data_IF_004777023997
#
_entry.id   IF_004777023997
#
_cell.length_a   1.000
_cell.length_b   1.000
_cell.length_c   1.000
_cell.angle_alpha   90.00
_cell.angle_beta   90.00
_cell.angle_gamma   90.00
#
_symmetry.space_group_name_H-M   'P 1'
#
loop_
_entity.id
_entity.type
_entity.pdbx_description
1 polymer ?
#
# COMPACT_ATOMS: atom_id res chain seq x y z
N UNK A 1 15.63 28.19 14.95
CA UNK A 1 14.92 29.06 16.40
C UNK A 1 15.90 30.18 16.64
N UNK A 2 15.59 31.03 17.59
CA UNK A 2 15.84 32.83 17.67
C UNK A 2 16.35 32.71 19.14
N UNK A 3 17.31 33.25 19.60
CA UNK A 3 18.37 33.85 20.92
C UNK A 3 18.35 32.71 21.62
N UNK A 4 18.57 31.28 21.25
CA UNK A 4 19.65 30.29 21.53
C UNK A 4 21.09 31.17 22.23
N UNK A 5 21.48 30.26 23.15
CA UNK A 5 22.48 31.64 23.74
C UNK A 5 23.93 31.02 23.04
N UNK A 6 23.54 29.52 22.52
CA UNK A 6 24.72 29.71 21.23
C UNK A 6 24.16 29.76 19.77
N UNK A 7 24.79 30.89 19.37
CA UNK A 7 24.61 31.66 18.30
C UNK A 7 24.23 30.49 16.85
N UNK A 8 25.29 29.25 16.91
CA UNK A 8 25.50 28.25 15.67
C UNK A 8 23.87 27.54 15.74
N UNK A 9 23.28 27.49 16.78
CA UNK A 9 21.72 26.94 17.08
C UNK A 9 20.59 27.84 16.18
N UNK A 10 21.15 29.18 16.47
CA UNK A 10 20.11 30.13 16.04
C UNK A 10 20.14 30.00 13.93
N UNK A 11 19.34 28.83 14.01
CA UNK A 11 19.68 28.42 12.39
C UNK A 11 18.06 28.01 12.08
N UNK A 12 17.50 27.38 10.84
CA UNK A 12 16.51 26.93 10.83
C UNK A 12 16.23 25.65 10.71
N UNK A 13 15.46 24.94 11.15
CA UNK A 13 15.40 23.33 11.68
C UNK A 13 14.23 23.00 11.43
N UNK A 14 14.36 21.90 10.79
CA UNK A 14 12.73 21.10 9.91
C UNK A 14 12.39 20.09 11.35
N UNK A 15 11.06 20.17 11.52
CA UNK A 15 10.62 19.37 12.77
C UNK A 15 10.11 17.73 12.73
N UNK A 16 10.48 17.00 13.20
CA UNK A 16 10.65 15.64 12.71
C UNK A 16 9.69 14.64 13.72
N UNK A 17 9.51 15.66 14.86
CA UNK A 17 8.13 14.62 15.64
C UNK A 17 7.87 16.18 16.72
N UNK A 18 6.68 16.51 17.14
CA UNK A 18 6.35 16.95 18.02
C UNK A 18 4.87 16.42 19.36
N UNK A 19 5.74 16.16 20.48
CA UNK A 19 4.65 15.72 21.52
C UNK A 19 4.19 16.65 22.28
N UNK A 20 2.67 16.85 22.77
CA UNK A 20 1.86 17.57 23.12
C UNK A 20 1.41 17.17 24.53
N UNK A 21 1.81 18.03 25.42
CA UNK A 21 1.05 17.21 26.68
C UNK A 21 0.61 18.62 27.46
N UNK A 22 -1.07 18.51 27.40
CA UNK A 22 -1.79 19.16 28.23
C UNK A 22 -2.57 18.87 29.55
N UNK A 23 -2.32 19.93 30.67
CA UNK A 23 -2.86 19.40 31.94
C UNK A 23 -4.22 20.53 32.42
N UNK A 24 -5.19 20.34 32.17
CA UNK A 24 -6.55 20.76 32.44
C UNK A 24 -6.92 21.05 33.48
N UNK A 25 -7.52 21.96 33.84
CA UNK A 25 -8.03 22.10 35.44
C UNK A 25 -9.53 22.16 35.15
N UNK A 26 -10.25 21.27 35.21
CA UNK A 26 -11.75 21.94 35.24
C UNK A 26 -12.46 22.98 35.75
N UNK A 27 -13.12 24.07 35.25
CA UNK A 27 -13.48 25.24 36.22
C UNK A 27 -14.15 25.12 37.23
N UNK A 28 -15.14 23.68 37.44
CA UNK A 28 -15.56 23.27 38.91
C UNK A 28 -14.66 22.91 40.34
N UNK A 29 -13.59 22.33 39.38
CA UNK A 29 -12.33 22.14 40.38
C UNK A 29 -11.47 22.67 41.14
N UNK A 30 -11.75 23.63 40.24
CA UNK A 30 -10.78 25.24 40.84
C UNK A 30 -11.21 25.81 41.87
N UNK A 31 -10.96 24.92 42.87
CA UNK A 31 -11.14 25.70 44.29
C UNK A 31 -10.01 26.50 45.06
N UNK A 32 -10.21 28.10 44.15
CA UNK A 32 -9.18 28.81 45.01
C UNK A 32 -7.90 28.97 44.70
N UNK A 33 -7.24 27.67 44.49
CA UNK A 33 -5.62 27.33 44.19
C UNK A 33 -5.17 27.84 43.55
N UNK A 34 -5.48 28.86 42.20
CA UNK A 34 -4.90 30.05 41.37
C UNK A 34 -4.36 28.24 40.18
N UNK A 35 -4.09 27.25 40.22
CA UNK A 35 -3.59 26.04 39.26
C UNK A 35 -4.03 26.46 37.80
N UNK A 36 -3.12 26.79 37.51
CA UNK A 36 -3.81 27.30 35.53
C UNK A 36 -3.62 26.05 34.93
N UNK A 37 -4.45 26.50 33.66
CA UNK A 37 -4.19 24.83 32.52
C UNK A 37 -3.07 24.88 32.35
N UNK A 38 -2.11 23.71 31.99
CA UNK A 38 -0.59 23.76 31.56
C UNK A 38 -0.17 23.58 30.02
N UNK A 39 0.54 23.63 29.27
CA UNK A 39 0.49 23.22 27.62
C UNK A 39 2.20 23.32 27.77
N UNK A 40 2.43 21.96 28.07
CA UNK A 40 4.14 21.68 27.33
C UNK A 40 4.30 21.20 26.28
N UNK A 41 5.27 21.34 25.07
CA UNK A 41 5.97 20.44 23.93
C UNK A 41 7.12 20.33 24.04
N UNK A 42 7.43 18.61 23.69
CA UNK A 42 8.17 18.69 23.52
C UNK A 42 8.87 18.04 21.84
N UNK A 43 9.79 18.17 21.49
CA UNK A 43 9.82 18.69 19.69
C UNK A 43 11.51 18.08 19.52
N UNK A 44 11.41 17.06 18.28
CA UNK A 44 12.86 16.61 17.68
C UNK A 44 13.00 17.06 16.14
N UNK A 45 14.07 17.84 16.40
CA UNK A 45 14.77 18.62 14.72
C UNK A 45 15.72 18.46 14.52
N UNK A 46 15.95 18.31 12.95
CA UNK A 46 16.82 18.71 12.01
C UNK A 46 17.20 19.54 11.74
N UNK A 47 18.20 19.93 11.27
CA UNK A 47 18.67 21.07 10.52
C UNK A 47 17.84 21.06 8.99
N UNK A 48 17.57 22.28 8.96
CA UNK A 48 17.02 22.15 7.31
C UNK A 48 17.65 22.12 6.22
N UNK A 49 18.76 22.35 6.32
CA UNK A 49 19.89 21.68 4.90
C UNK A 49 19.91 20.43 4.55
N UNK A 50 19.47 19.44 6.03
CA UNK A 50 19.81 18.51 5.64
C UNK A 50 18.41 17.87 5.02
N UNK A 51 18.23 17.29 3.70
CA UNK A 51 16.96 16.45 3.49
C UNK A 51 16.50 15.23 4.33
N UNK A 52 15.29 15.21 4.65
CA UNK A 52 14.39 14.37 5.51
C UNK A 52 13.91 13.24 4.78
N UNK A 53 14.89 12.07 5.23
CA UNK A 53 14.35 10.96 4.60
C UNK A 53 13.78 9.67 5.31
N UNK A 54 12.77 9.57 5.55
CA UNK A 54 11.95 8.71 6.84
C UNK A 54 12.71 6.96 6.88
N UNK A 55 12.72 6.71 7.86
CA UNK A 55 13.13 5.40 8.07
C UNK A 55 12.34 4.09 7.31
N UNK A 56 12.52 3.45 6.49
CA UNK A 56 11.62 1.96 5.90
C UNK A 56 11.44 1.50 6.96
N UNK A 57 11.01 1.80 7.88
CA UNK A 57 10.51 0.98 9.01
C UNK A 57 9.36 0.06 8.27
N UNK A 58 8.63 0.43 7.35
CA UNK A 58 7.27 -0.48 6.98
C UNK A 58 7.69 -1.79 5.82
N UNK A 59 7.80 -3.11 6.33
CA UNK A 59 8.16 -4.22 6.11
C UNK A 59 7.49 -4.38 4.37
N UNK A 60 8.43 -4.67 3.44
CA UNK A 60 7.96 -4.67 1.77
C UNK A 60 7.21 -6.06 2.20
N UNK A 61 5.44 -5.81 1.17
CA UNK A 61 4.49 -6.99 1.31
C UNK A 61 5.08 -8.09 0.35
N UNK A 62 5.07 -9.67 1.13
CA UNK A 62 5.26 -10.58 0.64
C UNK A 62 3.90 -11.66 0.24
N UNK A 63 4.07 -12.40 -1.17
CA UNK A 63 2.87 -13.19 -0.74
C UNK A 63 3.91 -14.55 -0.82
N UNK A 64 3.23 -14.94 0.22
CA UNK A 64 3.61 -16.57 0.63
C UNK A 64 2.68 -17.44 -0.60
N UNK A 65 3.78 -17.77 -1.28
CA UNK A 65 3.58 -18.83 -2.34
C UNK A 65 2.82 -18.71 -3.20
N UNK A 66 1.76 -19.75 -4.01
CA UNK A 66 0.93 -19.67 -5.28
C UNK A 66 -0.28 -19.36 -4.59
N UNK A 67 -0.93 -18.31 -6.06
CA UNK A 67 -2.50 -17.88 -6.13
C UNK A 67 -2.91 -18.12 -7.07
N UNK A 68 -4.49 -18.32 -6.56
CA UNK A 68 -4.85 -18.59 -8.21
C UNK A 68 -5.89 -17.24 -8.70
N UNK A 69 -6.06 -17.36 -9.71
CA UNK A 69 -6.58 -16.04 -10.58
C UNK A 69 -7.96 -16.84 -11.53
N UNK A 70 -7.62 -15.61 -12.33
CA UNK A 70 -9.13 -16.01 -13.66
C UNK A 70 -8.61 -15.61 -14.98
N UNK A 71 -8.67 -16.23 -15.99
CA UNK A 71 -7.83 -15.52 -17.24
C UNK A 71 -9.15 -14.92 -17.74
N UNK A 72 -8.78 -13.54 -17.61
CA UNK A 72 -9.40 -12.81 -18.06
C UNK A 72 -9.26 -12.15 -19.83
N UNK A 73 -10.54 -12.36 -21.04
CA UNK A 73 -10.23 -11.52 -22.41
C UNK A 73 -10.51 -10.59 -22.41
N UNK A 74 -11.06 -9.60 -23.81
CA UNK A 74 -12.09 -8.90 -23.95
C UNK A 74 -13.19 -9.34 -24.35
N UNK A 75 -14.64 -8.96 -24.30
CA UNK A 75 -15.40 -9.33 -24.51
C UNK A 75 -15.69 -9.69 -25.85
N UNK A 76 -15.75 -11.33 -25.91
CA UNK A 76 -15.91 -11.97 -27.39
C UNK A 76 -14.48 -12.64 -27.46
N UNK A 77 -13.81 -12.32 -26.82
CA UNK A 77 -12.32 -13.53 -27.11
C UNK A 77 -12.14 -14.69 -26.33
N UNK A 78 -12.16 -15.97 -26.43
CA UNK A 78 -11.52 -16.70 -25.41
C UNK A 78 -10.61 -16.92 -24.90
N UNK A 79 -9.62 -16.25 -25.81
CA UNK A 79 -8.13 -16.51 -25.45
C UNK A 79 -7.08 -15.20 -25.71
N UNK A 80 -7.02 -14.22 -25.26
CA UNK A 80 -5.97 -13.08 -25.86
C UNK A 80 -4.73 -13.38 -25.35
N UNK A 81 -3.76 -13.35 -25.95
CA UNK A 81 -2.51 -13.97 -26.26
C UNK A 81 -1.45 -12.88 -26.80
N UNK A 82 -0.94 -12.05 -26.44
CA UNK A 82 0.15 -11.44 -26.59
C UNK A 82 1.20 -11.98 -28.17
N UNK A 83 1.85 -10.99 -28.24
CA UNK A 83 3.15 -11.79 -29.53
C UNK A 83 4.45 -12.11 -28.46
N UNK A 84 4.08 -12.42 -27.28
CA UNK A 84 5.47 -13.09 -26.72
C UNK A 84 4.46 -14.38 -25.22
N UNK A 85 3.44 -14.59 -26.14
CA UNK A 85 3.04 -15.80 -25.14
C UNK A 85 1.76 -15.02 -23.79
N UNK A 86 1.99 -13.67 -23.46
CA UNK A 86 1.23 -13.96 -22.29
C UNK A 86 -0.36 -13.05 -22.15
N UNK A 87 -0.63 -13.48 -21.21
CA UNK A 87 -2.26 -13.83 -20.84
C UNK A 87 -2.40 -12.90 -19.79
N UNK A 88 -3.77 -12.28 -19.46
CA UNK A 88 -4.38 -11.60 -18.69
C UNK A 88 -5.35 -12.01 -17.31
N UNK A 89 -4.95 -12.23 -16.80
CA UNK A 89 -5.50 -12.25 -14.94
C UNK A 89 -5.88 -11.53 -14.25
N UNK A 90 -7.20 -11.99 -13.59
CA UNK A 90 -7.45 -11.31 -12.59
C UNK A 90 -7.51 -12.39 -11.10
N UNK A 91 -6.69 -11.75 -10.25
CA UNK A 91 -6.66 -12.64 -8.84
C UNK A 91 -8.21 -11.71 -8.36
N UNK A 92 -8.88 -13.15 -7.15
CA UNK A 92 -10.10 -12.90 -6.31
C UNK A 92 -9.93 -11.61 -5.66
N UNK A 93 -8.74 -10.82 -4.96
CA UNK A 93 -8.47 -9.40 -4.19
C UNK A 93 -8.57 -8.40 -5.19
N UNK A 94 -8.52 -8.54 -6.49
CA UNK A 94 -8.85 -7.34 -7.27
C UNK A 94 -10.48 -7.01 -7.62
N UNK A 95 -10.39 -6.28 -7.14
CA UNK A 95 -11.83 -4.99 -6.86
C UNK A 95 -11.97 -4.07 -8.08
N UNK A 96 -11.21 -3.87 -8.32
CA UNK A 96 -11.17 -2.45 -9.07
C UNK A 96 -11.31 -2.53 -10.65
N UNK A 97 -10.92 -3.79 -10.76
CA UNK A 97 -11.59 -4.22 -12.73
C UNK A 97 -12.69 -5.16 -12.58
N UNK A 98 -13.47 -4.78 -12.82
CA UNK A 98 -15.04 -5.84 -13.66
C UNK A 98 -14.19 -6.97 -14.58
N UNK A 99 -14.80 -7.55 -14.56
CA UNK A 99 -13.76 -9.09 -15.17
C UNK A 99 -14.38 -9.26 -16.86
N UNK A 100 -15.16 -8.00 -16.97
CA UNK A 100 -15.83 -7.65 -18.72
C UNK A 100 -15.56 -6.59 -19.08
N UNK A 101 -15.29 -5.77 -18.97
CA UNK A 101 -15.21 -4.17 -19.25
C UNK A 101 -14.45 -4.25 -20.65
N UNK A 102 -14.63 -3.69 -21.45
CA UNK A 102 -13.90 -3.18 -22.62
C UNK A 102 -12.84 -2.44 -22.35
N UNK A 103 -12.87 -1.55 -21.04
CA UNK A 103 -11.96 -0.65 -20.52
C UNK A 103 -10.59 -1.66 -19.98
N UNK A 104 -10.36 -3.05 -20.06
CA UNK A 104 -9.74 -3.91 -19.21
C UNK A 104 -9.11 -4.37 -20.23
N UNK A 105 -8.29 -3.81 -21.43
CA UNK A 105 -7.26 -3.67 -22.40
C UNK A 105 -6.30 -4.16 -21.48
N UNK A 106 -6.09 -5.08 -21.60
CA UNK A 106 -4.33 -5.77 -21.46
C UNK A 106 -3.63 -4.65 -21.30
N UNK A 107 -3.28 -3.75 -21.92
CA UNK A 107 -2.33 -2.50 -21.83
C UNK A 107 -2.27 -1.55 -21.20
N UNK A 108 -3.60 -1.72 -20.04
CA UNK A 108 -3.72 -0.55 -18.80
C UNK A 108 -3.16 -0.87 -17.55
N UNK A 109 -3.30 -1.96 -17.05
CA UNK A 109 -2.42 -2.70 -15.98
C UNK A 109 -3.00 -3.89 -15.91
N UNK A 110 -1.98 -5.07 -16.91
CA UNK A 110 -1.82 -6.29 -16.91
C UNK A 110 -0.86 -6.67 -15.63
N UNK A 111 -1.47 -7.38 -14.92
CA UNK A 111 -0.72 -8.52 -14.28
C UNK A 111 -0.59 -9.57 -15.21
N UNK A 112 0.79 -9.42 -16.42
CA UNK A 112 0.87 -10.34 -17.30
C UNK A 112 1.71 -11.21 -16.92
N UNK A 113 1.27 -12.69 -16.93
CA UNK A 113 1.95 -13.59 -16.65
C UNK A 113 2.19 -14.62 -17.84
N UNK A 114 3.42 -15.11 -17.90
CA UNK A 114 4.12 -16.13 -18.76
C UNK A 114 2.90 -17.28 -18.94
N UNK A 115 2.08 -17.74 -20.05
CA UNK A 115 1.32 -18.81 -20.07
C UNK A 115 1.72 -20.19 -20.46
N UNK A 116 3.13 -20.15 -20.54
CA UNK A 116 4.35 -21.52 -19.78
C UNK A 116 4.05 -21.68 -18.36
N UNK A 117 3.82 -20.94 -17.45
CA UNK A 117 3.64 -20.55 -16.13
C UNK A 117 2.83 -21.03 -15.43
N UNK A 118 2.04 -21.69 -16.09
CA UNK A 118 0.23 -21.79 -15.93
C UNK A 118 -0.08 -23.29 -15.54
N UNK A 119 0.03 -23.90 -14.45
CA UNK A 119 -0.51 -25.28 -14.04
C UNK A 119 -2.14 -25.50 -14.15
N UNK A 120 -2.62 -25.67 -15.12
CA UNK A 120 -3.91 -26.48 -15.44
C UNK A 120 -3.80 -27.47 -15.02
N UNK A 121 -4.40 -27.87 -14.02
CA UNK A 121 -4.99 -28.75 -12.98
C UNK A 121 -6.58 -28.82 -13.91
N UNK A 122 -7.04 -29.53 -14.59
CA UNK A 122 -8.67 -29.74 -15.04
C UNK A 122 -8.84 -31.50 -13.86
N UNK A 123 -10.54 -30.85 -13.46
CA UNK A 123 -11.13 -32.03 -12.57
C UNK A 123 -12.09 -32.46 -13.55
N UNK A 124 -11.62 -34.38 -14.24
CA UNK A 124 -12.24 -34.81 -15.20
C UNK A 124 -13.95 -34.95 -15.19
N UNK A 125 -14.41 -34.80 -14.56
CA UNK A 125 -15.96 -34.86 -13.53
C UNK A 125 -17.13 -33.94 -13.62
N UNK A 126 -16.52 -32.49 -14.49
CA UNK A 126 -18.23 -31.17 -14.41
C UNK A 126 -18.40 -31.59 -15.60
N UNK A 127 -19.53 -31.44 -15.98
CA UNK A 127 -20.26 -31.30 -17.25
C UNK A 127 -20.61 -29.69 -17.25
N UNK A 128 -20.50 -29.22 -18.61
CA UNK A 128 -20.48 -27.79 -19.14
C UNK A 128 -20.73 -26.31 -18.25
N UNK A 129 -19.42 -26.07 -18.82
CA UNK A 129 -19.20 -24.65 -18.85
C UNK A 129 -19.28 -23.63 -17.50
N UNK A 130 -18.63 -23.84 -16.85
CA UNK A 130 -18.75 -22.78 -15.20
C UNK A 130 -17.18 -23.10 -14.98
N UNK A 131 -16.18 -21.97 -15.31
CA UNK A 131 -14.65 -21.57 -14.61
C UNK A 131 -13.87 -22.73 -14.52
N UNK A 132 -12.84 -22.52 -15.36
CA UNK A 132 -11.43 -22.93 -15.31
C UNK A 132 -10.88 -22.26 -14.10
N UNK A 133 -11.16 -22.88 -12.53
CA UNK A 133 -10.00 -22.65 -11.95
C UNK A 133 -8.50 -22.87 -11.94
N UNK A 134 -7.49 -22.22 -12.55
CA UNK A 134 -6.21 -22.33 -12.77
C UNK A 134 -5.11 -22.09 -11.41
N UNK A 135 -4.57 -22.70 -11.46
CA UNK A 135 -3.62 -22.75 -10.30
C UNK A 135 -1.77 -22.05 -11.12
N UNK A 136 -2.01 -20.87 -10.09
CA UNK A 136 -0.79 -20.25 -10.53
C UNK A 136 0.64 -20.40 -9.99
N UNK A 137 1.57 -20.68 -10.12
CA UNK A 137 2.75 -20.88 -9.39
C UNK A 137 3.53 -19.36 -10.28
N UNK A 138 4.00 -18.17 -9.50
CA UNK A 138 4.49 -17.35 -9.41
C UNK A 138 5.84 -18.38 -9.17
N UNK A 139 6.88 -18.54 -9.77
CA UNK A 139 8.24 -18.67 -9.40
C UNK A 139 8.67 -17.04 -9.41
N UNK A 140 9.85 -17.17 -7.99
CA UNK A 140 10.76 -16.36 -7.75
C UNK A 140 11.58 -15.32 -8.59
N UNK A 141 11.35 -13.70 -8.50
CA UNK A 141 12.08 -13.06 -9.24
C UNK A 141 13.18 -12.68 -8.43
#
# INVERSE_FOLDING_TARGET
MTEHPRDDWNRKDLLTEVIHRVDQVLPYRSSGDGRRDDYANRFSAISSDLEHRPLAITPRPLIYGPQTATVVAASGEEIHLDKLGWVCIQFFWDRLSPANAVDNSCDRKPTYIDAAAITTSSCPSSPANIYHQHIFRLQEL
#
